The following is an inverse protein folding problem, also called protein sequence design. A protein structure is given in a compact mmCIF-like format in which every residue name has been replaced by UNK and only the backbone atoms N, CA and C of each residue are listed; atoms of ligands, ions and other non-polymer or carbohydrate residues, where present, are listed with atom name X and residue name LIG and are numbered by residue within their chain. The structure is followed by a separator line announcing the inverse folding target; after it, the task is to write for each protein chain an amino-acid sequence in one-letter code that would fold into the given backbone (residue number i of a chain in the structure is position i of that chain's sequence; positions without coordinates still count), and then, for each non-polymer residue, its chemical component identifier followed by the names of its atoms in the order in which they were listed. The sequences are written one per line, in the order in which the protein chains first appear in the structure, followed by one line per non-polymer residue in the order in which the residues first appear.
data_IF_582406130432
#
_entry.id   IF_582406130432
#
_cell.length_a   1.000
_cell.length_b   1.000
_cell.length_c   1.000
_cell.angle_alpha   90.00
_cell.angle_beta   90.00
_cell.angle_gamma   90.00
#
_symmetry.space_group_name_H-M   'P 1'
#
loop_
_entity.id
_entity.type
_entity.pdbx_description
1 polymer ?
#
# COMPACT_ATOMS: atom_id res chain seq x y z
N UNK A 1 12.89 -1.72 17.08
CA UNK A 1 12.82 -0.72 15.51
C UNK A 1 12.71 0.61 15.82
N UNK A 2 13.36 2.08 15.40
CA UNK A 2 12.94 2.77 15.01
C UNK A 2 12.29 3.75 13.80
N UNK A 3 12.40 2.87 13.11
CA UNK A 3 12.40 3.04 11.74
C UNK A 3 11.86 1.87 10.82
N UNK A 4 10.42 1.76 9.90
CA UNK A 4 10.42 0.49 9.16
C UNK A 4 10.65 0.90 7.74
N UNK A 5 11.13 -0.17 7.40
CA UNK A 5 11.86 0.24 5.63
C UNK A 5 10.48 0.17 4.68
N UNK A 6 10.25 1.06 3.61
CA UNK A 6 9.29 1.39 2.55
C UNK A 6 9.38 0.07 2.02
N UNK A 7 8.66 0.50 0.31
CA UNK A 7 8.88 -0.38 -0.89
C UNK A 7 10.45 -0.56 -1.27
N UNK A 8 11.18 -1.74 -1.56
CA UNK A 8 12.28 -1.52 -2.38
C UNK A 8 11.95 -1.01 -4.00
N UNK A 9 11.60 -1.27 -4.29
CA UNK A 9 10.93 -0.15 -5.62
C UNK A 9 9.91 0.56 -5.91
N UNK A 10 10.00 1.49 -4.90
CA UNK A 10 9.13 2.39 -4.48
C UNK A 10 8.39 2.89 -5.65
N UNK A 11 8.57 3.26 -7.12
CA UNK A 11 7.69 3.91 -8.20
C UNK A 11 7.01 2.05 -8.99
N UNK A 12 8.18 0.91 -8.89
CA UNK A 12 7.19 0.15 -9.51
C UNK A 12 6.41 -0.64 -8.35
N UNK A 13 6.34 -0.69 -7.50
CA UNK A 13 5.83 -1.21 -6.02
C UNK A 13 4.62 -0.37 -5.69
N UNK A 14 4.32 1.27 -5.79
CA UNK A 14 3.41 1.82 -5.74
C UNK A 14 2.79 1.55 -6.61
N UNK A 15 3.00 1.99 -8.06
CA UNK A 15 2.16 1.67 -8.61
C UNK A 15 1.93 0.15 -9.39
N UNK A 16 2.16 -0.78 -9.00
CA UNK A 16 1.62 -1.93 -8.98
C UNK A 16 0.45 -1.86 -8.29
N UNK A 17 0.50 -1.35 -6.59
CA UNK A 17 -0.39 -1.47 -5.99
C UNK A 17 -1.91 -0.65 -6.46
N UNK A 18 -1.27 0.61 -6.79
CA UNK A 18 -2.22 1.47 -6.66
C UNK A 18 -3.42 0.62 -8.06
N UNK A 19 -2.47 0.49 -9.21
CA UNK A 19 -3.22 -0.72 -10.38
C UNK A 19 -4.18 -1.52 -9.64
N UNK A 20 -3.63 -2.21 -8.51
CA UNK A 20 -4.78 -3.63 -7.94
C UNK A 20 -5.75 -3.10 -7.09
N UNK A 21 -5.44 -1.79 -6.16
CA UNK A 21 -6.89 -0.88 -5.90
C UNK A 21 -7.42 -0.12 -6.69
N UNK A 22 -7.38 0.34 -8.09
CA UNK A 22 -7.82 0.52 -9.40
C UNK A 22 -9.15 -0.23 -9.27
N UNK A 23 -8.04 -1.73 -9.56
CA UNK A 23 -9.10 -2.66 -9.81
C UNK A 23 -10.43 -2.99 -8.83
N UNK A 24 -9.89 -2.83 -7.57
CA UNK A 24 -10.57 -3.69 -6.86
C UNK A 24 -11.76 -2.12 -6.07
N UNK A 25 -11.49 -0.86 -6.42
CA UNK A 25 -12.08 0.08 -6.59
C UNK A 25 -13.42 -0.13 -7.26
N UNK A 26 -12.91 -0.29 -9.04
CA UNK A 26 -13.43 -0.17 -10.49
C UNK A 26 -14.77 -1.51 -10.03
N UNK A 27 -14.51 -2.44 -9.64
CA UNK A 27 -14.92 -3.47 -9.51
C UNK A 27 -15.57 -4.24 -8.13
N UNK A 28 -16.44 -3.43 -7.23
CA UNK A 28 -16.47 -3.61 -6.08
C UNK A 28 -16.96 -4.81 -5.90
N UNK A 29 -16.42 -5.65 -5.13
CA UNK A 29 -16.43 -7.15 -4.07
C UNK A 29 -15.37 -7.83 -4.94
N UNK A 30 -14.19 -7.36 -5.69
CA UNK A 30 -13.65 -8.34 -6.40
C UNK A 30 -12.03 -8.01 -4.95
N UNK A 31 -11.31 -9.18 -4.67
CA UNK A 31 -10.62 -9.07 -4.06
C UNK A 31 -9.00 -9.04 -4.44
N UNK A 32 -7.98 -8.03 -4.37
CA UNK A 32 -7.02 -8.25 -5.06
C UNK A 32 -6.29 -8.72 -3.75
N UNK A 33 -5.02 -8.91 -4.09
CA UNK A 33 -3.58 -8.99 -3.06
C UNK A 33 -2.71 -7.94 -3.43
N UNK A 34 -2.12 -7.64 -2.09
CA UNK A 34 -0.44 -6.57 -2.25
C UNK A 34 0.18 -7.38 -1.80
N UNK A 35 1.61 -7.25 -2.55
CA UNK A 35 2.27 -8.19 -1.91
C UNK A 35 3.77 -7.67 -2.44
N UNK A 36 3.75 -6.54 -2.28
CA UNK A 36 5.07 -5.50 -2.81
C UNK A 36 6.02 -5.55 -1.24
N UNK A 37 5.23 -5.49 -0.31
CA UNK A 37 6.22 -5.49 1.05
C UNK A 37 6.16 -7.37 1.79
N UNK A 38 7.08 -7.06 2.28
CA UNK A 38 7.31 -8.79 2.82
C UNK A 38 6.79 -8.61 4.42
N UNK A 39 6.16 -7.69 4.91
CA UNK A 39 5.83 -7.59 6.34
C UNK A 39 5.25 -5.78 6.25
N UNK A 40 4.09 -6.13 6.86
CA UNK A 40 3.54 -5.34 7.20
C UNK A 40 4.14 -3.70 8.45
N UNK A 41 3.87 -2.31 8.82
CA UNK A 41 4.11 -1.80 9.52
C UNK A 41 3.19 -1.97 10.77
N UNK A 42 3.26 -3.27 11.51
CA UNK A 42 2.79 -3.18 13.13
C UNK A 42 2.45 -1.83 13.66
N UNK A 43 1.43 -2.33 13.69
CA UNK A 43 -0.01 -2.68 14.10
C UNK A 43 -0.89 -2.94 12.75
N UNK A 44 -0.37 -2.34 12.14
CA UNK A 44 -1.29 -2.60 10.38
C UNK A 44 -0.42 -3.40 9.78
N UNK A 45 -1.55 -3.95 9.16
CA UNK A 45 -1.77 -5.17 7.92
C UNK A 45 -0.43 -4.57 6.79
N UNK A 46 0.13 -5.74 6.07
CA UNK A 46 0.24 -5.55 5.01
C UNK A 46 -0.33 -4.81 4.10
N UNK A 47 -1.53 -5.15 3.58
CA UNK A 47 -2.41 -4.12 2.20
C UNK A 47 -2.73 -2.73 3.32
N UNK A 48 -2.81 -2.32 4.54
CA UNK A 48 -2.97 -1.23 4.77
C UNK A 48 -1.66 -0.13 4.88
N UNK A 49 -0.49 -0.97 5.16
CA UNK A 49 0.78 -0.65 4.99
C UNK A 49 0.80 0.04 3.23
N UNK A 50 1.06 -1.06 2.39
CA UNK A 50 1.13 -0.87 1.31
C UNK A 50 0.43 0.15 0.18
N UNK A 51 -1.48 0.48 1.07
CA UNK A 51 -2.35 1.52 0.59
C UNK A 51 -1.12 2.45 0.76
N UNK A 52 -1.32 3.20 2.19
CA UNK A 52 -0.64 4.15 2.64
C UNK A 52 0.42 4.76 1.55
N UNK A 53 1.82 3.87 1.70
CA UNK A 53 2.70 3.95 1.01
C UNK A 53 2.42 4.38 -0.39
N UNK A 54 1.32 4.19 -1.34
CA UNK A 54 0.91 4.01 -2.15
C UNK A 54 -0.03 5.69 -2.77
N UNK A 55 -0.69 6.03 -1.32
CA UNK A 55 -1.51 7.19 -1.77
C UNK A 55 -1.43 8.50 -1.49
N UNK A 56 -1.06 7.89 0.45
CA UNK A 56 -0.47 8.97 1.35
C UNK A 56 0.61 10.04 0.98
N UNK A 57 0.40 11.01 0.95
CA UNK A 57 1.42 12.24 0.61
C UNK A 57 1.20 13.82 1.68
N UNK A 58 2.40 14.58 1.52
CA UNK A 58 1.62 15.87 2.85
C UNK A 58 0.17 16.06 2.58
N UNK A 59 -0.56 16.10 1.49
CA UNK A 59 -1.48 16.92 1.51
C UNK A 59 -2.83 15.66 1.62
N UNK A 60 -2.53 14.76 2.01
CA UNK A 60 -3.41 13.47 2.42
C UNK A 60 -3.30 13.28 4.50
N UNK A 61 -3.96 14.20 4.83
CA UNK A 61 -3.94 13.89 6.13
C UNK A 61 -4.61 12.19 6.61
N UNK A 62 -3.53 11.49 7.61
CA UNK A 62 -3.81 10.08 7.50
C UNK A 62 -4.24 10.42 9.50
N UNK A 63 -5.55 9.32 9.43
CA UNK A 63 -5.73 9.75 10.80
C UNK A 63 -6.10 8.24 11.82
#
# INVERSE_FOLDING_TARGET
MTLQPAFTLAVQDAQQSFRRLLKAMSEPGVIVSLHQLSQGWLPLDLASTSVLLTLAYNDTPVW
#
